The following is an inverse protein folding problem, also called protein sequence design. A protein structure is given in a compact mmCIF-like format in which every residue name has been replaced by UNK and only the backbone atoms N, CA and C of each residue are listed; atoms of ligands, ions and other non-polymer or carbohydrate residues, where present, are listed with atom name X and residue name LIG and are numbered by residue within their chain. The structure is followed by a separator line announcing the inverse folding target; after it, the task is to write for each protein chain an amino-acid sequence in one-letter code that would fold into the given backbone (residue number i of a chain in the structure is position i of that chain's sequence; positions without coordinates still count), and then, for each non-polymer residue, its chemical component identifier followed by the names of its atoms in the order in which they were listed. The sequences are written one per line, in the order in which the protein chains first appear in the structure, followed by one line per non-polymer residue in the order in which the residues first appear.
data_IF_825678853372
#
_entry.id   IF_825678853372
#
_cell.length_a   1.000
_cell.length_b   1.000
_cell.length_c   1.000
_cell.angle_alpha   90.00
_cell.angle_beta   90.00
_cell.angle_gamma   90.00
#
_symmetry.space_group_name_H-M   'P 1'
#
loop_
_entity.id
_entity.type
_entity.pdbx_description
1 polymer ?
#
# COMPACT_ATOMS: atom_id res chain seq x y z
N UNK A 1 13.92 1.87 15.47
CA UNK A 1 13.27 2.74 16.04
C UNK A 1 12.83 2.51 17.61
N UNK A 2 13.38 3.48 18.41
CA UNK A 2 13.47 3.98 19.43
C UNK A 2 11.82 4.17 20.17
N UNK A 3 11.40 3.49 20.87
CA UNK A 3 9.84 3.94 21.36
C UNK A 3 9.52 5.41 21.55
N UNK A 4 10.92 5.92 22.59
CA UNK A 4 10.84 7.42 22.23
C UNK A 4 11.23 8.45 21.33
N UNK A 5 11.31 8.07 20.10
CA UNK A 5 11.51 8.69 18.85
C UNK A 5 9.94 8.61 18.54
N UNK A 6 9.16 7.52 18.58
CA UNK A 6 7.73 7.82 18.08
C UNK A 6 6.93 8.73 18.75
N UNK A 7 7.33 9.26 20.42
CA UNK A 7 6.64 10.05 21.22
C UNK A 7 6.76 11.24 20.58
N UNK A 8 7.88 11.91 19.79
CA UNK A 8 8.22 13.16 19.18
C UNK A 8 7.93 13.56 18.01
N UNK A 9 6.88 12.61 16.93
CA UNK A 9 7.28 12.80 15.54
C UNK A 9 5.80 13.86 15.63
N UNK A 10 6.40 14.50 14.41
CA UNK A 10 4.91 15.84 14.24
C UNK A 10 3.97 14.95 13.16
N UNK A 11 3.25 16.16 12.79
CA UNK A 11 1.61 15.23 12.17
C UNK A 11 2.38 14.89 10.75
N UNK A 12 3.02 15.38 9.86
CA UNK A 12 3.64 15.31 8.76
C UNK A 12 4.23 13.52 9.19
N UNK A 13 5.31 13.76 9.70
CA UNK A 13 5.81 12.40 10.08
C UNK A 13 5.41 11.05 10.37
N UNK A 14 3.89 11.52 11.06
CA UNK A 14 3.08 10.30 11.44
C UNK A 14 2.15 10.06 10.48
N UNK A 15 1.87 11.20 9.58
CA UNK A 15 1.31 11.13 8.06
C UNK A 15 1.91 9.91 7.38
N UNK A 16 3.05 10.63 7.44
CA UNK A 16 4.05 9.38 6.30
C UNK A 16 4.12 7.79 6.95
N UNK A 17 4.57 7.69 7.74
CA UNK A 17 4.66 6.66 8.23
C UNK A 17 2.89 5.71 8.74
N UNK A 18 2.46 6.43 9.03
CA UNK A 18 0.56 5.73 8.86
C UNK A 18 0.08 5.57 7.77
N UNK A 19 0.92 6.22 6.62
CA UNK A 19 0.12 5.49 5.20
C UNK A 19 1.22 4.80 4.61
N UNK A 20 2.39 4.65 5.02
CA UNK A 20 3.30 3.19 4.59
C UNK A 20 2.94 2.09 5.23
N UNK A 21 2.13 2.25 6.91
CA UNK A 21 1.90 1.06 7.80
C UNK A 21 0.46 0.67 7.16
N UNK A 22 -0.45 1.41 6.94
CA UNK A 22 -1.75 1.07 7.02
C UNK A 22 -1.26 0.34 4.61
N UNK A 23 -0.52 0.55 3.86
CA UNK A 23 -0.37 -0.21 2.96
C UNK A 23 0.72 -1.02 3.06
N UNK A 24 1.00 -1.81 4.06
CA UNK A 24 1.28 -2.47 4.84
C UNK A 24 0.54 -3.96 4.78
N UNK A 25 -0.42 -3.15 6.00
CA UNK A 25 -1.38 -3.64 6.51
C UNK A 25 -2.37 -4.60 5.41
N UNK A 26 -2.98 -3.65 4.83
CA UNK A 26 -4.01 -4.01 3.50
C UNK A 26 -3.03 -4.97 2.80
N UNK A 27 -1.81 -5.17 2.33
CA UNK A 27 -1.10 -6.15 1.36
C UNK A 27 -0.79 -7.03 2.18
N UNK A 28 -0.30 -7.25 3.56
CA UNK A 28 0.21 -8.61 4.15
C UNK A 28 -0.55 -9.07 4.70
N UNK A 29 -1.75 -8.19 5.40
CA UNK A 29 -2.90 -8.43 6.49
C UNK A 29 -2.04 -8.11 7.56
N UNK A 30 -3.09 -8.35 8.87
CA UNK A 30 -2.60 -8.35 10.17
C UNK A 30 -2.92 -10.14 11.25
N UNK A 31 -2.64 -10.87 10.36
CA UNK A 31 -2.37 -12.15 10.78
C UNK A 31 -0.79 -12.58 11.73
N UNK A 32 -0.06 -11.74 11.45
CA UNK A 32 1.37 -12.03 11.51
C UNK A 32 1.62 -10.93 12.63
N UNK A 33 0.70 -10.30 12.78
CA UNK A 33 0.93 -9.04 14.28
C UNK A 33 0.23 -9.67 15.20
N UNK A 34 1.20 -9.99 16.22
CA UNK A 34 1.00 -10.47 17.68
C UNK A 34 0.23 -9.29 18.74
N UNK A 35 -0.62 -10.02 19.63
CA UNK A 35 -1.54 -9.65 20.73
C UNK A 35 -0.85 -8.62 21.38
N UNK A 36 0.89 -8.24 21.32
CA UNK A 36 1.59 -7.49 21.84
C UNK A 36 1.79 -5.82 21.26
N UNK A 37 2.30 -6.00 20.24
CA UNK A 37 2.55 -5.03 19.44
C UNK A 37 1.21 -4.54 18.59
N UNK A 38 0.18 -5.00 18.86
CA UNK A 38 -1.68 -4.56 19.02
C UNK A 38 -1.72 -3.42 19.93
N UNK A 39 -1.30 -3.98 21.16
CA UNK A 39 -2.27 -3.60 22.65
C UNK A 39 -1.10 -2.31 22.75
N UNK A 40 0.26 -2.14 22.03
CA UNK A 40 0.99 -1.07 22.19
C UNK A 40 0.55 0.33 21.03
N UNK A 41 0.21 -0.61 19.50
CA UNK A 41 0.11 0.54 18.81
C UNK A 41 -1.17 0.80 18.42
N UNK A 42 -2.36 -0.29 18.62
CA UNK A 42 -4.12 0.44 18.74
C UNK A 42 -3.98 1.93 20.11
N UNK A 43 -3.40 2.25 20.91
CA UNK A 43 -3.58 3.23 21.63
C UNK A 43 -2.57 4.42 21.18
N UNK A 44 -1.68 3.76 20.63
CA UNK A 44 -0.45 4.95 19.85
C UNK A 44 -1.43 5.85 18.55
N UNK A 45 -1.90 5.00 17.93
CA UNK A 45 -2.58 5.44 16.79
C UNK A 45 -3.97 5.93 17.50
N UNK A 46 -4.96 5.78 18.57
CA UNK A 46 -6.13 6.37 18.81
C UNK A 46 -5.98 7.64 19.06
N UNK A 47 -4.01 8.49 20.08
CA UNK A 47 -3.66 9.10 20.15
C UNK A 47 -3.69 10.27 19.20
N UNK A 48 -2.77 9.26 17.96
CA UNK A 48 -1.98 10.38 17.54
C UNK A 48 -3.76 10.97 16.24
N UNK A 49 -4.81 10.12 16.22
CA UNK A 49 -6.04 10.23 15.51
C UNK A 49 -6.56 11.60 16.38
N UNK A 50 -7.08 11.51 17.43
CA UNK A 50 -7.06 12.59 18.30
C UNK A 50 -6.23 13.94 18.20
N UNK A 51 -4.86 13.44 18.50
CA UNK A 51 -3.99 14.92 18.49
C UNK A 51 -3.99 15.86 16.91
N UNK A 52 -4.04 15.21 16.02
CA UNK A 52 -4.00 15.54 14.60
C UNK A 52 -4.80 15.79 13.82
N UNK A 53 -6.55 15.32 14.41
CA UNK A 53 -7.82 16.17 13.67
C UNK A 53 -7.27 16.94 12.40
N UNK A 54 -8.43 16.13 11.32
CA UNK A 54 -8.28 17.12 10.12
C UNK A 54 -6.84 17.30 9.32
N UNK A 55 -5.87 16.74 9.58
CA UNK A 55 -4.01 16.26 8.95
C UNK A 55 -4.70 14.90 8.48
N UNK A 56 -3.54 14.48 7.40
CA UNK A 56 -3.05 13.21 6.92
C UNK A 56 -3.21 12.67 8.28
N UNK A 57 -1.94 12.48 9.19
CA UNK A 57 -1.63 12.18 10.43
C UNK A 57 -3.10 11.01 10.50
N UNK A 58 -4.16 11.83 11.27
CA UNK A 58 -5.68 11.46 11.58
C UNK A 58 -5.95 10.40 10.79
N UNK A 59 -5.88 10.61 9.74
CA UNK A 59 -6.66 9.79 8.36
C UNK A 59 -5.82 8.58 8.22
N UNK A 60 -4.68 8.52 8.52
CA UNK A 60 -3.87 7.18 8.17
C UNK A 60 -3.77 6.28 9.61
N UNK A 61 -3.95 7.18 10.56
CA UNK A 61 -3.72 6.64 12.03
C UNK A 61 -5.13 5.90 11.86
N UNK A 62 -6.36 6.39 11.55
CA UNK A 62 -7.87 6.00 11.53
C UNK A 62 -7.85 5.04 10.70
N UNK A 63 -7.13 4.86 9.29
CA UNK A 63 -7.45 3.98 8.72
C UNK A 63 -6.38 2.47 8.93
N UNK A 64 -4.98 2.68 9.71
CA UNK A 64 -4.21 1.57 10.94
C UNK A 64 -5.56 1.48 11.79
N UNK A 65 -5.67 2.00 12.48
CA UNK A 65 -6.55 1.37 13.57
C UNK A 65 -8.55 0.56 13.03
N UNK A 66 -8.77 1.00 12.16
CA UNK A 66 -9.58 0.00 11.31
C UNK A 66 -9.40 -1.43 10.44
N UNK A 67 -7.91 -1.18 10.50
CA UNK A 67 -7.39 -2.79 9.86
C UNK A 67 -7.06 -3.46 10.83
N UNK A 68 -6.62 -2.85 12.16
CA UNK A 68 -5.94 -3.76 12.97
C UNK A 68 -7.28 -4.39 14.00
N UNK A 69 -8.26 -3.59 14.12
CA UNK A 69 -9.19 -4.11 15.27
C UNK A 69 -10.46 -4.71 14.35
N UNK A 70 -10.06 -4.88 12.66
CA UNK A 70 -11.08 -5.75 11.72
C UNK A 70 -12.36 -5.51 11.16
N UNK A 71 -12.46 -4.53 11.54
CA UNK A 71 -13.88 -3.79 11.03
C UNK A 71 -14.85 -3.96 10.29
N UNK A 72 -15.60 -4.68 9.89
CA UNK A 72 -16.24 -5.71 9.09
C UNK A 72 -16.52 -4.62 8.36
N UNK A 73 -16.98 -3.75 8.43
CA UNK A 73 -17.91 -2.54 7.27
C UNK A 73 -16.57 -2.20 6.05
N UNK A 74 -15.26 -1.93 6.92
CA UNK A 74 -14.08 -1.93 6.26
C UNK A 74 -13.61 -2.59 5.21
N UNK A 75 -13.80 -3.87 5.75
CA UNK A 75 -13.05 -4.89 5.13
C UNK A 75 -13.37 -5.25 3.27
N UNK A 76 -14.55 -4.93 2.40
CA UNK A 76 -14.57 -4.55 0.99
C UNK A 76 -13.93 -3.71 0.49
N UNK A 77 -13.70 -2.57 1.56
CA UNK A 77 -12.95 -1.25 0.62
C UNK A 77 -11.43 -1.94 0.80
N UNK A 78 -11.07 -2.33 1.59
CA UNK A 78 -9.74 -2.83 2.17
C UNK A 78 -8.89 -3.76 0.92
N UNK A 79 -10.39 -4.83 0.71
CA UNK A 79 -10.32 -5.67 -0.36
C UNK A 79 -9.70 -5.50 -2.01
N UNK A 80 -11.03 -3.77 -1.96
CA UNK A 80 -10.96 -3.63 -3.28
C UNK A 80 -9.16 -2.61 -2.97
N UNK A 81 -8.69 -2.16 -2.63
CA UNK A 81 -7.55 -1.38 -2.55
C UNK A 81 -6.56 -2.19 -2.49
N UNK A 82 -6.31 -3.62 -1.67
CA UNK A 82 -5.52 -4.71 -2.72
C UNK A 82 -5.31 -4.58 -3.27
N UNK A 83 -6.66 -5.05 -4.33
CA UNK A 83 -6.49 -5.67 -5.31
C UNK A 83 -6.47 -4.61 -6.30
N UNK A 84 -6.70 -3.33 -6.14
CA UNK A 84 -6.05 -2.45 -7.10
C UNK A 84 -4.71 -2.35 -7.26
N UNK A 85 -4.03 -2.35 -5.88
CA UNK A 85 -2.57 -2.10 -5.83
C UNK A 85 -1.68 -3.42 -6.54
N UNK A 86 -2.57 -4.60 -5.83
CA UNK A 86 -1.43 -6.25 -6.45
C UNK A 86 -1.87 -5.64 -8.27
N UNK A 87 -3.01 -5.24 -8.53
CA UNK A 87 -2.89 -5.43 -10.32
C UNK A 87 -2.24 -4.92 -10.68
N UNK A 88 -1.33 -3.86 -10.04
CA UNK A 88 -0.16 -2.90 -10.96
C UNK A 88 1.02 -3.86 -11.24
N UNK A 89 1.34 -5.19 -10.39
CA UNK A 89 2.08 -5.41 -10.52
C UNK A 89 1.84 -7.26 -11.19
N UNK A 90 0.64 -7.55 -11.46
CA UNK A 90 0.29 -8.81 -11.46
C UNK A 90 -0.24 -8.74 -13.01
N UNK A 91 -1.06 -7.39 -13.36
CA UNK A 91 -1.51 -7.67 -14.56
C UNK A 91 -0.61 -6.86 -15.43
N UNK A 92 -0.85 -7.24 -16.67
CA UNK A 92 -0.38 -6.72 -17.88
C UNK A 92 -0.69 -4.79 -18.12
N UNK A 93 0.05 -3.91 -18.16
CA UNK A 93 0.10 -2.74 -18.11
C UNK A 93 -0.81 -1.99 -18.95
N UNK A 94 -1.78 -3.04 -20.06
CA UNK A 94 -2.50 -2.83 -21.30
C UNK A 94 -3.84 -3.39 -20.71
N UNK A 95 -4.69 -2.07 -21.04
CA UNK A 95 -6.22 -1.85 -19.90
C UNK A 95 -6.80 -3.17 -20.95
N UNK A 96 -6.69 -3.38 -22.38
CA UNK A 96 -7.58 -4.58 -22.87
C UNK A 96 -6.74 -6.01 -22.60
N UNK A 97 -5.50 -6.00 -22.25
CA UNK A 97 -4.98 -7.37 -21.68
C UNK A 97 -5.82 -8.06 -20.79
N UNK A 98 -5.89 -9.34 -20.74
CA UNK A 98 -6.76 -9.81 -19.46
C UNK A 98 -5.20 -10.71 -18.78
N UNK A 99 -3.94 -10.59 -19.50
CA UNK A 99 -3.16 -11.53 -18.54
C UNK A 99 -2.92 -11.02 -17.81
N UNK A 100 -2.56 -12.21 -16.35
CA UNK A 100 -2.09 -12.00 -15.14
C UNK A 100 -1.01 -12.94 -15.27
N UNK A 101 -0.36 -12.62 -14.19
CA UNK A 101 1.16 -13.36 -13.31
C UNK A 101 0.72 -14.36 -12.82
N UNK A 102 0.03 -14.64 -12.19
CA UNK A 102 -0.53 -15.62 -11.95
C UNK A 102 -1.60 -16.82 -12.09
N UNK A 103 -1.76 -17.03 -13.98
CA UNK A 103 -2.86 -17.91 -14.06
C UNK A 103 -1.82 -18.72 -15.38
N UNK A 104 -0.48 -18.21 -15.56
CA UNK A 104 0.17 -18.56 -17.08
C UNK A 104 1.48 -19.61 -16.75
N UNK A 105 2.63 -19.40 -15.63
CA UNK A 105 3.44 -20.26 -15.16
C UNK A 105 4.43 -18.99 -16.52
N UNK A 106 3.96 -17.66 -17.00
CA UNK A 106 4.41 -16.99 -18.04
C UNK A 106 5.33 -15.58 -16.88
N UNK A 107 6.37 -15.48 -17.20
CA UNK A 107 7.07 -13.96 -16.34
C UNK A 107 6.65 -13.36 -17.32
N UNK A 108 5.85 -11.99 -16.40
CA UNK A 108 5.59 -10.91 -17.64
C UNK A 108 6.74 -10.11 -17.71
N UNK A 109 7.00 -9.26 -18.69
CA UNK A 109 8.22 -8.19 -19.15
C UNK A 109 8.00 -7.24 -17.78
N UNK A 110 8.62 -7.08 -16.76
CA UNK A 110 9.04 -6.10 -15.91
C UNK A 110 9.37 -4.48 -16.72
N UNK A 111 8.54 -3.47 -16.00
CA UNK A 111 9.92 -2.44 -16.77
C UNK A 111 10.80 -1.97 -16.11
N UNK A 112 11.81 -1.85 -16.79
CA UNK A 112 13.34 -1.70 -16.50
C UNK A 112 13.53 -0.78 -15.44
N UNK A 113 12.68 0.53 -15.67
CA UNK A 113 13.18 1.79 -14.82
C UNK A 113 12.60 1.55 -13.74
N UNK A 114 11.14 1.32 -13.49
CA UNK A 114 10.44 1.67 -12.47
C UNK A 114 10.37 0.17 -11.25
N UNK A 115 10.41 -1.29 -11.96
CA UNK A 115 9.76 -2.38 -11.12
C UNK A 115 8.80 -2.75 -11.07
N UNK A 116 8.08 -2.08 -11.09
CA UNK A 116 6.30 -1.65 -10.99
C UNK A 116 5.71 -2.58 -12.06
N UNK A 117 5.58 -1.79 -13.06
CA UNK A 117 4.41 -2.05 -14.02
C UNK A 117 5.02 -3.65 -14.90
N UNK A 118 4.33 -4.37 -15.33
CA UNK A 118 4.62 -5.69 -15.89
C UNK A 118 3.80 -5.54 -17.02
N UNK A 119 4.41 -6.28 -18.08
CA UNK A 119 3.84 -6.09 -19.59
C UNK A 119 3.68 -8.10 -20.05
N UNK A 120 2.92 -8.34 -21.01
CA UNK A 120 3.24 -9.49 -21.51
C UNK A 120 4.58 -9.21 -22.71
N UNK A 121 5.10 -8.14 -23.18
CA UNK A 121 6.37 -8.54 -23.60
C UNK A 121 6.77 -6.85 -24.15
N UNK A 122 7.70 -6.73 -25.09
CA UNK A 122 7.82 -5.19 -25.31
C UNK A 122 7.24 -4.45 -26.41
N UNK A 123 5.75 -5.05 -27.23
CA UNK A 123 4.96 -4.69 -27.81
C UNK A 123 3.56 -4.22 -26.71
N UNK A 124 3.23 -4.92 -25.74
CA UNK A 124 2.43 -3.98 -24.63
C UNK A 124 2.86 -3.50 -23.76
N UNK A 125 4.78 -3.15 -23.29
CA UNK A 125 5.03 -2.08 -23.23
C UNK A 125 4.89 -0.75 -24.01
N UNK A 126 5.43 -0.87 -24.89
CA UNK A 126 5.31 0.26 -26.11
C UNK A 126 4.32 1.02 -26.40
N UNK A 127 3.09 0.00 -26.16
CA UNK A 127 1.50 0.48 -26.15
C UNK A 127 1.01 1.25 -25.35
N UNK A 128 1.47 1.05 -23.75
CA UNK A 128 0.98 1.14 -22.08
C UNK A 128 2.11 2.89 -22.29
N UNK A 129 3.18 2.87 -22.44
CA UNK A 129 4.07 3.68 -22.44
C UNK A 129 3.76 5.06 -22.38
N UNK A 130 2.33 5.86 -23.35
CA UNK A 130 2.39 7.06 -23.48
C UNK A 130 1.32 7.24 -22.39
N UNK A 131 0.68 6.35 -21.30
CA UNK A 131 0.04 6.88 -20.19
C UNK A 131 1.16 6.22 -18.99
N UNK A 132 2.21 5.34 -18.99
CA UNK A 132 2.93 5.10 -18.10
C UNK A 132 4.07 5.67 -17.82
N UNK A 133 4.50 6.50 -18.93
CA UNK A 133 5.70 7.39 -19.12
C UNK A 133 5.65 8.15 -17.92
N UNK A 134 3.90 8.84 -17.67
CA UNK A 134 3.77 9.95 -16.75
C UNK A 134 4.21 9.45 -14.47
N UNK A 135 3.99 8.00 -15.10
CA UNK A 135 4.38 7.26 -13.70
C UNK A 135 5.58 6.66 -13.43
N UNK A 136 6.48 6.65 -14.45
CA UNK A 136 7.43 5.84 -14.35
C UNK A 136 8.60 6.36 -14.01
N UNK A 137 8.66 6.45 -12.43
CA UNK A 137 9.85 6.59 -11.93
C UNK A 137 10.91 5.40 -11.32
N UNK A 138 12.35 5.71 -11.31
CA UNK A 138 12.96 4.67 -10.58
C UNK A 138 13.12 4.97 -9.00
N UNK A 139 12.76 3.51 -8.87
CA UNK A 139 12.56 3.46 -7.83
C UNK A 139 14.10 3.53 -6.41
N UNK A 140 13.72 4.88 -5.50
CA UNK A 140 14.54 5.07 -5.06
C UNK A 140 14.04 4.13 -3.19
N UNK A 141 15.34 3.00 -3.06
CA UNK A 141 15.23 2.08 -2.03
C UNK A 141 16.87 1.93 -1.42
#
# INVERSE_FOLDING_TARGET
MAASEVGGMNADEVGEVGQFLSTLLVLQGVTDIDAEDKAILVPKLRQWERAFLGRLAANTSNRCLALLTEEPHMRPMMQSVKTMLESCIQKCGVTSCPRVLQTSGIELLQCARCKAAVYCGKAHQKQAWPLHKATCFAPSF
#
